data_IF_103565428220
#
_entry.id   IF_103565428220
#
_cell.length_a   1.000
_cell.length_b   1.000
_cell.length_c   1.000
_cell.angle_alpha   90.00
_cell.angle_beta   90.00
_cell.angle_gamma   90.00
#
_symmetry.space_group_name_H-M   'P 1'
#
loop_
_entity.id
_entity.type
_entity.pdbx_description
1 polymer ?
#
# COMPACT_ATOMS: atom_id res chain seq x y z
N UNK A 1 38.06 10.77 4.02
CA UNK A 1 37.52 9.36 4.28
C UNK A 1 36.58 9.56 4.89
N UNK A 2 35.84 10.75 5.15
CA UNK A 2 34.57 11.15 6.19
C UNK A 2 33.54 10.96 5.09
N UNK A 3 33.31 10.75 4.00
CA UNK A 3 32.02 11.31 3.03
C UNK A 3 31.06 9.88 2.90
N UNK A 4 32.43 8.78 2.61
CA UNK A 4 31.58 6.96 2.54
C UNK A 4 31.01 6.70 3.64
N UNK A 5 31.31 6.61 4.79
CA UNK A 5 30.76 6.67 6.31
C UNK A 5 29.53 7.10 6.61
N UNK A 6 29.14 8.17 6.24
CA UNK A 6 27.57 9.13 6.38
C UNK A 6 26.66 8.65 5.22
N UNK A 7 27.09 8.37 4.06
CA UNK A 7 25.99 7.62 3.10
C UNK A 7 25.85 6.02 3.61
N UNK A 8 27.30 5.59 3.97
CA UNK A 8 26.84 4.26 4.24
C UNK A 8 25.78 4.26 5.49
N UNK A 9 26.27 5.05 6.54
CA UNK A 9 25.04 5.25 7.28
C UNK A 9 23.44 5.31 6.97
N UNK A 10 23.03 6.66 6.50
CA UNK A 10 22.06 6.91 5.63
C UNK A 10 21.36 5.74 4.97
N UNK A 11 22.16 4.92 4.03
CA UNK A 11 21.47 3.56 3.88
C UNK A 11 21.23 2.18 4.53
N UNK A 12 22.29 2.22 5.29
CA UNK A 12 21.87 1.19 6.60
C UNK A 12 21.18 1.49 7.39
N UNK A 13 20.60 2.60 8.06
CA UNK A 13 19.88 3.06 8.90
C UNK A 13 18.71 3.92 8.21
N UNK A 14 18.24 3.33 7.05
CA UNK A 14 17.02 4.98 6.33
C UNK A 14 16.16 5.04 7.01
N UNK A 15 14.96 4.54 7.90
CA UNK A 15 14.62 5.06 8.59
C UNK A 15 15.05 5.71 9.70
N UNK A 16 15.91 5.46 10.62
CA UNK A 16 16.04 6.27 11.54
C UNK A 16 17.21 7.77 11.31
N UNK A 17 17.34 7.66 9.92
CA UNK A 17 18.03 8.73 9.43
C UNK A 17 17.02 9.81 9.18
N UNK A 18 15.60 9.09 8.25
CA UNK A 18 14.15 9.62 8.00
C UNK A 18 13.65 10.37 9.48
N UNK A 19 13.37 9.18 10.19
CA UNK A 19 12.86 10.13 11.72
C UNK A 19 13.81 11.13 12.34
N UNK A 20 15.14 10.84 12.50
CA UNK A 20 16.09 12.20 12.63
C UNK A 20 15.93 13.05 12.29
N UNK A 21 14.92 13.60 10.61
CA UNK A 21 15.18 14.89 10.07
C UNK A 21 16.47 15.30 9.64
N UNK A 22 17.45 14.31 9.41
CA UNK A 22 18.61 14.34 8.76
C UNK A 22 18.46 14.46 7.25
N UNK A 23 19.46 15.55 6.65
CA UNK A 23 19.89 15.25 4.88
C UNK A 23 21.26 14.68 4.77
N UNK A 24 21.30 13.92 3.48
CA UNK A 24 22.47 13.50 3.54
C UNK A 24 23.28 14.82 3.18
N UNK A 25 24.71 14.54 3.01
CA UNK A 25 25.64 15.93 2.42
C UNK A 25 25.40 15.75 1.05
N UNK A 26 25.38 14.47 0.59
CA UNK A 26 25.31 14.32 -0.92
C UNK A 26 24.20 13.68 -1.14
N UNK A 27 23.53 13.99 -2.06
CA UNK A 27 22.01 13.85 -2.94
C UNK A 27 21.62 12.64 -3.93
N UNK A 28 23.07 12.10 -3.96
CA UNK A 28 23.32 10.90 -4.80
C UNK A 28 24.29 10.14 -4.87
N UNK A 29 24.98 9.19 -5.32
CA UNK A 29 26.29 8.32 -4.26
C UNK A 29 25.65 6.79 -5.51
N UNK A 30 26.91 5.60 -5.01
CA UNK A 30 26.68 4.48 -5.40
C UNK A 30 27.16 3.71 -4.04
N UNK A 31 26.14 2.85 -4.08
CA UNK A 31 26.48 1.73 -2.42
C UNK A 31 27.54 1.09 -2.48
N UNK A 32 27.94 0.50 -1.61
CA UNK A 32 29.11 -0.51 -1.73
C UNK A 32 29.12 -2.47 -2.61
N UNK A 33 27.84 -2.55 -2.90
CA UNK A 33 26.99 -3.39 -4.26
C UNK A 33 27.15 -2.84 -5.53
N UNK A 34 27.21 -1.60 -5.73
CA UNK A 34 27.24 -0.88 -6.58
C UNK A 34 26.55 -0.12 -7.47
N UNK A 35 25.08 -0.65 -6.85
CA UNK A 35 23.54 0.42 -6.97
C UNK A 35 24.40 1.72 -6.70
N UNK A 36 23.27 2.21 -7.69
CA UNK A 36 23.38 3.85 -8.05
C UNK A 36 22.04 4.60 -6.94
N UNK A 37 22.24 5.57 -6.17
CA UNK A 37 21.05 6.18 -5.42
C UNK A 37 20.97 6.87 -5.18
N UNK A 38 19.97 7.57 -5.37
CA UNK A 38 19.40 9.61 -5.07
C UNK A 38 18.42 9.73 -4.28
N UNK A 39 19.05 10.27 -3.12
CA UNK A 39 18.23 11.02 -2.65
C UNK A 39 17.28 12.19 -3.16
N UNK A 40 15.91 11.81 -3.21
CA UNK A 40 14.86 12.59 -3.99
C UNK A 40 13.83 13.59 -3.02
N UNK A 41 13.64 13.21 -1.84
CA UNK A 41 13.16 13.86 -0.59
C UNK A 41 13.49 13.36 0.72
N UNK A 42 12.92 13.59 1.53
CA UNK A 42 12.55 12.79 2.91
C UNK A 42 11.76 11.94 2.91
N UNK A 43 12.28 10.46 3.24
CA UNK A 43 11.71 9.58 3.03
C UNK A 43 11.34 8.88 1.81
N UNK A 44 12.13 9.55 0.85
CA UNK A 44 12.33 9.26 -0.93
C UNK A 44 13.72 8.73 -1.51
N UNK A 45 13.73 7.59 -1.66
CA UNK A 45 14.84 7.14 -2.48
C UNK A 45 14.88 6.55 -3.38
N UNK A 46 15.52 6.88 -4.43
CA UNK A 46 15.80 5.93 -6.07
C UNK A 46 16.87 5.24 -5.68
N UNK A 47 16.71 4.08 -6.26
CA UNK A 47 17.83 2.72 -6.75
C UNK A 47 17.93 2.46 -7.49
N UNK A 48 18.59 2.32 -8.40
CA UNK A 48 19.36 2.44 -9.55
C UNK A 48 20.04 1.14 -9.89
N UNK A 49 20.03 0.28 -10.53
CA UNK A 49 20.71 -1.43 -10.73
C UNK A 49 21.67 -0.58 -11.76
N UNK A 50 23.36 -2.14 -11.96
CA UNK A 50 24.32 -1.66 -12.64
C UNK A 50 23.99 -1.10 -13.83
N UNK A 51 23.15 -2.26 -14.50
CA UNK A 51 22.44 -2.18 -15.88
C UNK A 51 21.38 -2.35 -16.24
N UNK A 52 20.70 -2.77 -17.53
CA UNK A 52 19.39 -2.33 -17.38
C UNK A 52 18.15 -3.34 -17.02
N UNK A 53 17.49 -1.89 -16.42
CA UNK A 53 16.23 -2.54 -15.98
C UNK A 53 14.94 -3.43 -16.54
N UNK A 54 14.57 -3.95 -16.35
CA UNK A 54 13.44 -5.02 -17.25
C UNK A 54 12.04 -4.31 -16.51
N UNK A 55 12.11 -3.47 -15.68
CA UNK A 55 10.84 -3.15 -14.75
C UNK A 55 11.21 -2.06 -13.65
N UNK A 56 10.66 -1.73 -13.19
CA UNK A 56 10.19 -0.06 -12.34
C UNK A 56 9.28 -0.38 -11.08
N UNK A 57 9.72 0.10 -9.75
CA UNK A 57 8.88 -0.87 -8.65
C UNK A 57 8.49 0.39 -7.72
N UNK A 58 7.81 0.92 -7.64
CA UNK A 58 7.12 1.78 -6.43
C UNK A 58 7.27 0.90 -5.34
N UNK A 59 7.97 0.62 -4.34
CA UNK A 59 7.61 0.18 -3.03
C UNK A 59 7.33 1.02 -1.69
N UNK A 60 6.32 1.29 -1.39
CA UNK A 60 5.61 2.47 -0.52
C UNK A 60 5.25 1.85 0.75
N UNK A 61 5.33 2.46 2.17
CA UNK A 61 4.96 1.94 3.12
C UNK A 61 4.90 3.26 4.05
N UNK A 62 3.67 3.33 5.03
CA UNK A 62 3.85 4.12 6.19
C UNK A 62 2.75 5.60 5.67
N UNK A 63 2.31 5.44 4.60
CA UNK A 63 1.40 6.33 3.97
C UNK A 63 0.39 6.77 5.33
N UNK A 64 -0.14 5.39 6.07
CA UNK A 64 -0.46 5.92 7.34
C UNK A 64 1.10 5.58 8.24
N UNK A 65 0.90 6.28 9.56
CA UNK A 65 2.32 6.67 10.73
C UNK A 65 2.26 5.80 11.41
N UNK A 66 1.44 4.99 11.82
CA UNK A 66 1.10 4.06 12.66
C UNK A 66 1.64 2.65 12.49
N UNK A 67 1.73 2.46 11.02
CA UNK A 67 1.55 0.93 9.94
C UNK A 67 3.10 0.69 9.99
N UNK A 68 4.00 0.18 11.35
CA UNK A 68 5.27 0.09 11.24
C UNK A 68 6.30 -1.03 10.59
N UNK A 69 5.31 -2.02 10.64
CA UNK A 69 5.91 -3.17 10.31
C UNK A 69 6.54 -2.86 8.57
N UNK A 70 5.70 -2.81 7.58
CA UNK A 70 6.00 -2.73 6.25
C UNK A 70 6.93 -1.41 6.30
N UNK A 71 7.32 -0.06 7.36
CA UNK A 71 8.39 0.61 6.86
C UNK A 71 9.96 -0.21 7.44
N UNK A 72 9.28 -0.62 8.56
CA UNK A 72 11.05 -1.66 8.92
C UNK A 72 11.39 -2.27 7.98
N UNK A 73 10.54 -2.99 7.14
CA UNK A 73 10.51 -3.83 6.04
C UNK A 73 11.40 -3.28 5.20
N UNK A 74 11.19 -2.05 4.27
CA UNK A 74 11.58 -1.29 3.49
C UNK A 74 12.98 -0.64 4.11
N UNK A 75 13.09 -0.15 5.27
CA UNK A 75 14.22 0.07 5.89
C UNK A 75 15.40 -1.00 5.49
N UNK A 76 14.94 -2.31 5.84
CA UNK A 76 15.83 -3.36 6.23
C UNK A 76 16.16 -3.65 4.11
N UNK A 77 15.30 -3.74 3.79
CA UNK A 77 15.85 -3.68 2.19
C UNK A 77 16.67 -2.39 1.63
N UNK A 78 16.65 -1.39 2.04
CA UNK A 78 17.42 -0.61 1.91
C UNK A 78 18.94 -1.34 1.95
N UNK A 79 19.38 -0.89 3.12
CA UNK A 79 20.08 -1.60 3.80
C UNK A 79 21.00 -3.16 2.64
N UNK A 80 19.90 -3.99 2.87
CA UNK A 80 20.47 -5.09 1.78
C UNK A 80 20.62 -4.79 0.76
N UNK A 81 20.09 -4.25 -0.04
CA UNK A 81 20.73 -3.64 -1.19
C UNK A 81 21.82 -3.17 -1.32
N UNK A 82 22.16 -1.77 -0.39
CA UNK A 82 22.64 -1.16 -0.34
C UNK A 82 24.52 -1.94 -0.03
N UNK A 83 24.80 -3.08 0.49
CA UNK A 83 25.61 -4.22 0.97
C UNK A 83 25.75 -5.31 0.29
N UNK A 84 24.84 -5.32 -0.81
CA UNK A 84 24.76 -6.36 -2.05
C UNK A 84 24.09 -7.60 -1.18
N UNK A 85 23.50 -7.81 -0.05
CA UNK A 85 22.65 -9.14 0.42
C UNK A 85 21.04 -9.01 -0.16
N UNK A 86 20.77 -8.07 -1.13
CA UNK A 86 19.71 -7.99 -1.36
C UNK A 86 19.65 -8.00 -3.24
N UNK A 87 19.70 -8.54 -4.33
CA UNK A 87 19.93 -8.23 -5.61
C UNK A 87 18.83 -6.98 -6.13
N UNK A 88 18.71 -6.19 -6.86
CA UNK A 88 18.60 -5.37 -7.82
C UNK A 88 18.88 -5.60 -9.26
N UNK A 89 17.70 -5.58 -9.99
CA UNK A 89 17.96 -6.15 -11.39
C UNK A 89 16.82 -4.85 -11.80
N UNK A 90 15.72 -3.77 -10.93
CA UNK A 90 14.65 -3.18 -11.15
C UNK A 90 14.92 -2.18 -11.04
N UNK A 91 14.89 -1.00 -11.91
CA UNK A 91 14.53 0.52 -11.14
C UNK A 91 13.92 0.27 -9.75
N UNK A 92 14.10 0.89 -8.56
CA UNK A 92 13.48 1.16 -7.29
C UNK A 92 13.46 2.09 -6.75
N UNK A 93 11.71 2.83 -6.57
CA UNK A 93 11.68 3.85 -5.55
C UNK A 93 11.31 3.76 -4.47
N UNK A 94 12.11 3.84 -3.49
CA UNK A 94 11.45 3.56 -1.92
C UNK A 94 10.97 4.27 -1.36
N UNK A 95 9.73 4.83 -0.64
CA UNK A 95 8.60 5.64 -0.34
C UNK A 95 8.38 5.40 0.90
N UNK A 96 8.88 6.01 2.03
CA UNK A 96 8.07 6.39 3.65
C UNK A 96 7.34 7.33 3.38
N UNK A 97 6.00 7.54 3.20
CA UNK A 97 4.96 8.03 3.09
C UNK A 97 4.85 8.98 3.85
N UNK A 98 3.82 9.48 5.49
CA UNK A 98 3.48 10.23 6.28
C UNK A 98 4.59 10.44 7.45
N UNK A 99 6.16 10.67 6.96
CA UNK A 99 6.94 11.15 8.26
C UNK A 99 6.29 12.02 9.45
N UNK A 100 5.49 12.49 9.33
CA UNK A 100 5.51 13.57 10.52
C UNK A 100 4.50 12.56 11.68
N UNK A 101 2.98 12.29 10.96
CA UNK A 101 2.23 10.90 11.66
C UNK A 101 3.40 9.72 12.06
N UNK A 102 4.55 9.21 11.19
CA UNK A 102 5.19 8.17 11.72
C UNK A 102 5.61 8.83 13.19
N UNK A 103 6.22 10.11 13.05
CA UNK A 103 6.77 10.46 14.68
C UNK A 103 5.92 10.98 15.20
N UNK A 104 4.94 11.05 15.27
CA UNK A 104 3.89 11.22 16.14
C UNK A 104 2.85 9.86 16.63
N UNK A 105 3.19 8.74 16.06
CA UNK A 105 2.80 7.16 16.28
C UNK A 105 1.14 7.05 15.90
N UNK A 106 0.79 8.20 15.29
CA UNK A 106 -0.50 8.67 14.85
C UNK A 106 -0.42 7.84 12.93
N UNK A 107 -1.82 7.02 12.97
CA UNK A 107 -2.45 7.12 11.14
C UNK A 107 -2.04 8.51 10.89
N UNK A 108 -2.58 9.41 10.86
CA UNK A 108 -2.71 10.79 10.33
C UNK A 108 -2.40 12.22 11.33
N UNK A 109 -2.50 13.04 11.35
CA UNK A 109 -2.41 14.25 11.92
C UNK A 109 -3.51 14.57 11.92
N UNK A 110 -4.02 15.73 9.99
CA UNK A 110 -5.15 16.34 9.77
C UNK A 110 -6.30 15.71 9.07
N UNK A 111 -5.53 14.96 8.18
CA UNK A 111 -6.57 13.87 6.94
C UNK A 111 -5.71 12.74 6.66
N UNK A 112 -6.55 11.70 5.96
CA UNK A 112 -6.03 10.54 5.64
C UNK A 112 -5.25 10.68 4.45
N UNK A 113 -3.93 10.69 4.65
CA UNK A 113 -2.70 10.48 3.67
C UNK A 113 -3.26 10.00 2.19
N UNK A 114 -4.12 8.54 2.05
CA UNK A 114 -4.45 7.41 0.91
C UNK A 114 -5.38 8.14 0.34
N UNK A 115 -5.95 9.21 0.92
CA UNK A 115 -7.09 9.68 0.50
C UNK A 115 -7.01 11.48 0.20
N UNK A 116 -5.65 11.50 -0.20
CA UNK A 116 -5.32 12.56 -0.75
C UNK A 116 -4.77 13.00 -2.21
N UNK A 117 -4.52 11.04 -2.77
CA UNK A 117 -4.24 11.29 -3.82
C UNK A 117 -5.02 11.65 -4.66
N UNK A 118 -4.42 11.52 -6.39
CA UNK A 118 -5.45 11.89 -7.29
C UNK A 118 -6.04 13.47 -7.72
N UNK A 119 -5.22 14.39 -7.19
CA UNK A 119 -5.27 15.76 -7.05
C UNK A 119 -6.49 16.43 -5.55
N UNK A 120 -6.98 15.71 -4.76
CA UNK A 120 -7.39 15.60 -3.52
C UNK A 120 -7.09 16.11 -2.77
N UNK A 121 -5.42 16.32 -2.46
CA UNK A 121 -5.08 17.47 -1.67
C UNK A 121 -5.17 18.57 -1.99
N UNK A 122 -5.35 19.32 -3.16
CA UNK A 122 -5.61 20.68 -4.30
C UNK A 122 -7.25 21.22 -2.72
N UNK A 123 -7.96 20.53 -2.87
CA UNK A 123 -9.35 21.05 -2.35
C UNK A 123 -9.03 20.79 -0.38
N UNK A 124 -8.12 20.65 0.15
CA UNK A 124 -7.90 20.66 1.67
C UNK A 124 -6.35 21.09 1.68
N UNK A 125 -6.29 22.53 1.60
CA UNK A 125 -5.46 23.42 1.61
C UNK A 125 -4.39 23.87 3.12
N UNK A 126 -5.52 23.60 4.31
CA UNK A 126 -5.25 23.90 5.23
C UNK A 126 -4.59 22.43 6.07
N UNK A 127 -4.74 21.28 5.17
CA UNK A 127 -4.08 19.84 5.54
C UNK A 127 -2.97 19.74 5.83
N UNK A 128 -1.92 19.35 6.99
CA UNK A 128 -0.41 19.27 7.02
C UNK A 128 0.06 18.25 6.23
N UNK A 129 -1.07 17.22 5.68
CA UNK A 129 -0.98 15.81 4.49
C UNK A 129 -0.98 16.23 3.22
N UNK A 130 -1.87 17.29 2.85
CA UNK A 130 -1.82 18.19 1.57
C UNK A 130 -0.16 18.08 0.66
N UNK A 131 0.52 18.83 1.31
CA UNK A 131 1.94 18.95 0.71
C UNK A 131 2.48 17.72 0.17
N UNK A 132 2.61 16.38 1.27
CA UNK A 132 3.30 15.56 1.29
C UNK A 132 2.63 14.51 0.02
N UNK A 133 1.39 14.70 0.37
CA UNK A 133 0.63 13.94 -1.26
C UNK A 133 0.87 14.43 -2.80
N UNK A 134 1.42 15.79 -2.57
CA UNK A 134 1.52 16.37 -3.68
C UNK A 134 3.14 16.22 -3.70
N UNK A 135 3.63 16.18 -3.11
CA UNK A 135 5.23 15.57 -2.97
C UNK A 135 5.38 14.05 -3.74
N UNK A 136 4.87 13.17 -3.23
CA UNK A 136 4.62 12.00 -3.84
C UNK A 136 4.26 11.75 -5.12
N UNK A 137 2.97 12.43 -5.38
CA UNK A 137 2.41 12.12 -6.74
C UNK A 137 3.60 12.90 -7.79
N UNK A 138 4.66 13.73 -7.66
CA UNK A 138 5.34 14.31 -8.15
C UNK A 138 6.61 13.36 -8.45
N UNK A 139 6.83 12.73 -7.40
CA UNK A 139 8.16 12.02 -7.10
C UNK A 139 7.54 10.55 -8.04
N UNK A 140 6.31 9.92 -8.17
CA UNK A 140 6.05 8.99 -8.44
C UNK A 140 6.05 9.14 -9.74
N UNK A 141 5.62 10.30 -10.18
CA UNK A 141 5.31 10.70 -12.18
C UNK A 141 6.62 10.78 -12.07
N UNK A 142 7.70 11.61 -11.74
CA UNK A 142 8.71 12.02 -11.92
C UNK A 142 9.72 10.55 -12.86
N UNK A 143 9.38 8.93 -11.51
CA UNK A 143 10.13 8.06 -11.54
C UNK A 143 10.03 7.42 -12.77
N UNK A 144 8.57 7.24 -12.89
CA UNK A 144 7.49 6.40 -14.21
C UNK A 144 7.27 7.18 -15.56
N UNK A 145 7.83 8.39 -15.34
CA UNK A 145 7.92 8.95 -16.88
C UNK A 145 8.87 8.44 -17.83
N UNK A 146 8.34 8.08 -18.99
CA UNK A 146 9.28 7.87 -19.99
C UNK A 146 9.30 6.41 -20.03
N UNK A 147 9.10 5.65 -19.23
CA UNK A 147 9.43 4.02 -18.74
C UNK A 147 8.20 3.32 -19.42
N UNK A 148 8.94 2.52 -20.71
CA UNK A 148 8.55 2.11 -21.41
C UNK A 148 8.18 0.36 -21.31
N UNK A 149 9.36 -0.12 -20.23
CA UNK A 149 9.18 -1.63 -19.96
C UNK A 149 7.42 -1.69 -18.36
N UNK A 150 7.61 -2.56 -17.34
CA UNK A 150 6.72 -2.83 -16.98
C UNK A 150 6.97 -1.87 -15.65
N UNK A 151 5.98 -2.04 -15.27
CA UNK A 151 5.53 -0.53 -13.93
C UNK A 151 4.83 -1.29 -12.78
N UNK A 152 5.12 -1.30 -11.38
CA UNK A 152 4.18 -1.89 -10.30
C UNK A 152 4.24 -0.59 -9.69
N UNK A 153 3.32 -0.71 -8.41
CA UNK A 153 3.38 -0.09 -7.62
C UNK A 153 2.64 -0.86 -6.63
N UNK A 154 3.50 -1.10 -5.22
CA UNK A 154 3.22 -1.97 -3.79
C UNK A 154 3.16 -1.28 -2.91
N UNK A 155 2.36 -0.99 -2.49
CA UNK A 155 2.00 0.44 -0.98
C UNK A 155 1.59 -0.95 -0.19
N UNK A 156 2.26 -0.89 0.55
CA UNK A 156 2.21 -1.95 2.11
C UNK A 156 1.90 -1.22 3.95
N UNK A 157 0.81 -1.82 3.88
CA UNK A 157 -0.32 -1.32 4.92
C UNK A 157 -0.33 -2.51 5.83
N UNK A 158 -0.45 -1.76 7.22
CA UNK A 158 -1.19 -3.02 8.25
C UNK A 158 -2.29 -2.48 8.65
N UNK A 159 -3.66 -3.28 9.29
CA UNK A 159 -4.73 -3.11 9.50
C UNK A 159 -4.61 -2.85 10.46
N UNK A 160 -5.91 -1.99 11.23
CA UNK A 160 -5.93 -1.79 12.86
C UNK A 160 -7.08 -3.18 13.13
N UNK A 161 -7.89 -3.78 12.36
CA UNK A 161 -9.25 -4.67 12.59
C UNK A 161 -8.45 -6.03 12.49
N UNK A 162 -9.08 -6.51 13.37
CA UNK A 162 -9.10 -8.24 12.83
C UNK A 162 -9.57 -8.41 11.62
N UNK A 163 -9.26 -9.87 10.19
CA UNK A 163 -9.72 -10.23 9.08
C UNK A 163 -9.90 -11.71 9.34
N UNK A 164 -11.01 -12.23 8.67
CA UNK A 164 -11.05 -13.45 8.38
C UNK A 164 -9.73 -14.19 7.43
N UNK A 165 -9.57 -12.73 6.32
CA UNK A 165 -8.34 -13.37 5.69
C UNK A 165 -7.10 -12.46 6.28
N UNK A 166 -5.88 -13.08 7.04
CA UNK A 166 -5.38 -12.17 7.73
C UNK A 166 -4.85 -11.23 6.61
N UNK A 167 -4.14 -11.39 5.83
CA UNK A 167 -3.13 -10.74 4.51
C UNK A 167 -4.24 -10.77 3.13
N UNK A 168 -4.27 -9.61 3.27
CA UNK A 168 -5.33 -9.32 1.75
C UNK A 168 -4.39 -8.17 1.06
N UNK A 169 -4.69 -7.79 -0.80
CA UNK A 169 -4.73 -7.05 -1.00
C UNK A 169 -5.94 -6.13 -1.99
N UNK A 170 -6.06 -5.01 -2.43
CA UNK A 170 -6.91 -4.16 -2.56
C UNK A 170 -6.23 -3.79 -3.83
N UNK A 171 -7.02 -3.97 -4.94
CA UNK A 171 -6.79 -3.72 -6.81
C UNK A 171 -7.55 -2.44 -6.65
N UNK A 172 -6.74 -1.06 -7.10
CA UNK A 172 -7.81 -0.16 -7.65
C UNK A 172 -8.37 -0.09 -9.06
N UNK A 173 -9.42 0.58 -9.28
CA UNK A 173 -10.20 0.23 -10.27
C UNK A 173 -9.75 1.25 -11.36
N UNK A 174 -9.13 0.46 -13.00
CA UNK A 174 -8.67 1.31 -13.23
C UNK A 174 -9.76 1.32 -14.81
N UNK A 175 -10.43 0.56 -15.36
CA UNK A 175 -11.03 0.44 -15.95
C UNK A 175 -10.60 -1.11 -17.20
N UNK A 176 -8.78 -1.26 -16.90
CA UNK A 176 -8.21 -2.27 -17.38
C UNK A 176 -8.64 -3.31 -17.40
N UNK A 177 -8.16 -4.49 -18.19
CA UNK A 177 -8.23 -6.19 -17.93
C UNK A 177 -7.42 -6.30 -16.80
N UNK A 178 -7.92 -7.06 -15.40
CA UNK A 178 -6.89 -7.61 -14.67
C UNK A 178 -5.37 -8.38 -14.99
N UNK A 179 -4.68 -8.05 -14.42
CA UNK A 179 -3.13 -8.52 -14.76
C UNK A 179 -2.74 -9.97 -14.43
N UNK A 180 -2.55 -11.07 -14.84
CA UNK A 180 -2.07 -12.53 -14.70
C UNK A 180 -1.10 -12.39 -13.76
N UNK A 181 -0.66 -11.35 -14.00
CA UNK A 181 1.07 -11.17 -13.27
C UNK A 181 1.17 -10.63 -11.60
N UNK A 182 0.24 -9.79 -11.53
CA UNK A 182 -0.46 -9.55 -10.32
C UNK A 182 -0.80 -10.74 -9.43
N UNK A 183 -1.72 -11.25 -9.83
CA UNK A 183 -2.34 -12.23 -8.97
C UNK A 183 -1.55 -13.57 -8.88
N UNK A 184 -0.31 -13.47 -9.84
CA UNK A 184 0.39 -14.62 -9.55
C UNK A 184 1.66 -14.15 -8.45
N UNK A 185 2.07 -12.61 -8.65
CA UNK A 185 2.95 -11.87 -7.75
C UNK A 185 1.98 -12.05 -6.13
N UNK A 186 0.74 -12.12 -6.08
CA UNK A 186 -0.01 -11.96 -5.23
C UNK A 186 0.33 -13.17 -4.33
N UNK A 187 0.08 -14.60 -5.36
CA UNK A 187 -0.33 -15.75 -4.88
C UNK A 187 1.57 -16.21 -4.26
N UNK A 188 2.42 -15.60 -4.64
CA UNK A 188 4.11 -16.04 -3.95
C UNK A 188 3.91 -15.30 -2.89
N UNK A 189 3.88 -13.67 -2.37
CA UNK A 189 3.75 -12.98 -1.57
C UNK A 189 2.22 -13.58 -0.36
N UNK A 190 2.19 -14.68 -0.66
CA UNK A 190 1.20 -15.66 0.62
C UNK A 190 0.00 -14.60 1.08
N UNK A 191 -0.69 -13.70 0.30
CA UNK A 191 -2.08 -13.37 0.06
C UNK A 191 -2.90 -14.21 0.26
N UNK A 192 -3.86 -14.10 1.43
CA UNK A 192 -5.17 -14.76 1.29
C UNK A 192 -6.18 -14.63 0.21
N UNK A 193 -6.69 -13.14 0.55
CA UNK A 193 -7.54 -12.48 -0.07
C UNK A 193 -6.83 -11.12 -1.20
N UNK A 194 -8.34 -11.00 -2.13
CA UNK A 194 -8.00 -9.88 -3.33
C UNK A 194 -9.23 -9.44 -2.96
N UNK A 195 -9.25 -7.97 -2.73
CA UNK A 195 -10.31 -6.83 -2.84
C UNK A 195 -10.37 -6.08 -4.29
N UNK A 196 -11.51 -6.34 -5.20
CA UNK A 196 -11.32 -5.81 -6.35
C UNK A 196 -12.42 -4.50 -6.04
N UNK A 197 -12.01 -3.16 -6.42
CA UNK A 197 -12.17 -1.87 -6.52
C UNK A 197 -13.08 -2.09 -7.34
N UNK A 198 -14.18 -1.33 -7.90
CA UNK A 198 -15.03 -1.21 -9.01
C UNK A 198 -15.29 0.20 -9.41
N UNK A 199 -14.77 0.99 -8.88
CA UNK A 199 -15.07 2.74 -8.67
C UNK A 199 -13.42 3.52 -8.26
N UNK A 200 -13.19 4.58 -8.98
CA UNK A 200 -12.03 5.23 -8.84
C UNK A 200 -11.90 5.58 -7.07
N UNK A 201 -10.72 5.98 -7.22
CA UNK A 201 -10.46 6.34 -5.78
C UNK A 201 -9.12 7.15 -5.22
N UNK A 202 -8.86 7.87 -4.10
CA UNK A 202 -8.05 9.12 -3.78
C UNK A 202 -7.04 8.39 -3.51
N UNK A 203 -6.27 6.70 -3.22
CA UNK A 203 -5.37 6.29 -2.64
C UNK A 203 -3.89 6.26 -3.94
N UNK A 204 -3.00 6.15 -3.22
CA UNK A 204 -1.65 6.37 -3.82
C UNK A 204 -1.68 5.20 -4.97
N UNK A 205 -2.38 3.90 -4.83
CA UNK A 205 -2.13 2.72 -5.58
C UNK A 205 -2.95 3.37 -6.60
N UNK A 206 -4.31 3.55 -6.70
CA UNK A 206 -5.44 4.25 -8.00
C UNK A 206 -4.56 5.57 -8.37
N UNK A 207 -3.72 6.00 -8.05
CA UNK A 207 -3.34 7.47 -8.85
C UNK A 207 -2.27 6.66 -9.36
N UNK A 208 -0.94 6.32 -8.92
CA UNK A 208 -0.38 5.34 -10.21
C UNK A 208 -0.53 4.68 -11.08
N UNK A 209 -1.44 3.75 -10.81
CA UNK A 209 -2.43 3.34 -12.03
C UNK A 209 -3.03 4.07 -12.96
N UNK A 210 -4.05 4.91 -12.32
CA UNK A 210 -4.47 5.73 -13.28
C UNK A 210 -3.56 6.53 -14.72
N UNK A 211 -2.11 7.35 -13.43
CA UNK A 211 -1.76 7.85 -14.46
C UNK A 211 -0.90 7.85 -14.77
N UNK A 212 -0.16 6.37 -14.44
CA UNK A 212 1.33 5.91 -15.46
C UNK A 212 1.10 3.99 -15.72
N UNK A 213 -0.67 3.69 -15.61
CA UNK A 213 -0.44 2.39 -15.98
C UNK A 213 0.19 0.92 -15.19
N UNK A 214 0.51 1.49 -14.08
CA UNK A 214 1.23 0.89 -13.26
C UNK A 214 0.60 -0.49 -12.52
N UNK A 215 1.33 -1.58 -12.85
CA UNK A 215 0.26 -2.89 -11.81
C UNK A 215 0.35 -2.44 -10.37
N UNK A 216 -0.50 -1.77 -9.71
CA UNK A 216 -0.34 -1.32 -8.66
C UNK A 216 -1.38 -2.21 -7.43
N UNK A 217 -0.85 -2.20 -6.10
CA UNK A 217 -1.74 -2.88 -5.11
C UNK A 217 -1.67 -2.80 -3.92
N UNK A 218 -2.73 -2.11 -2.83
CA UNK A 218 -2.47 -1.86 -1.87
C UNK A 218 -2.57 -3.03 -0.65
N UNK A 219 -1.40 -3.52 -0.07
CA UNK A 219 -1.61 -5.04 1.03
C UNK A 219 -2.05 -4.51 2.27
N UNK A 220 -2.68 -5.33 3.21
CA UNK A 220 -3.00 -5.02 4.33
C UNK A 220 -2.53 -6.47 4.71
N UNK A 221 -1.21 -6.07 5.42
CA UNK A 221 -0.32 -7.58 5.46
C UNK A 221 -0.15 -7.97 7.69
N UNK A 222 -1.11 -7.25 7.88
CA UNK A 222 -1.68 -7.76 9.67
C UNK A 222 -1.87 -7.04 10.32
N UNK A 223 -1.73 -6.64 11.66
CA UNK A 223 -2.30 -5.64 12.66
C UNK A 223 -0.77 -4.79 12.78
N UNK A 224 -1.52 -3.52 12.86
CA UNK A 224 -0.91 -2.49 13.42
C UNK A 224 -0.32 -3.01 14.97
N UNK A 225 1.36 -2.59 14.95
CA UNK A 225 2.18 -2.36 16.26
C UNK A 225 2.72 -1.06 16.03
N UNK A 226 3.69 -0.61 16.82
CA UNK A 226 4.68 0.29 17.28
C UNK A 226 5.73 -0.49 16.84
N UNK A 227 6.85 0.22 16.34
CA UNK A 227 8.44 0.26 15.62
C UNK A 227 8.88 -0.79 16.62
N UNK A 228 9.54 -1.61 16.70
CA UNK A 228 10.09 -2.41 17.57
C UNK A 228 9.81 -3.70 18.23
N UNK A 229 8.47 -3.62 18.05
CA UNK A 229 7.63 -4.97 18.66
C UNK A 229 6.37 -5.58 17.14
N UNK A 230 7.02 -5.11 15.90
CA UNK A 230 6.58 -5.90 14.76
C UNK A 230 7.33 -7.50 15.06
N UNK A 231 6.14 -8.59 14.60
CA UNK A 231 6.79 -10.32 14.77
C UNK A 231 6.97 -10.35 12.72
N UNK A 232 8.38 -9.77 12.37
CA UNK A 232 8.74 -9.29 10.78
C UNK A 232 8.73 -10.79 10.72
N UNK A 233 8.80 -11.73 11.18
CA UNK A 233 8.45 -13.72 10.31
C UNK A 233 7.09 -13.78 10.07
N UNK A 234 5.89 -12.99 10.07
CA UNK A 234 4.89 -12.98 9.50
C UNK A 234 5.11 -12.72 8.27
N UNK A 235 5.85 -11.65 8.01
CA UNK A 235 5.61 -10.76 7.12
C UNK A 235 6.83 -11.34 5.49
N UNK A 236 7.25 -12.14 5.87
CA UNK A 236 8.57 -12.77 5.78
C UNK A 236 8.41 -13.21 4.23
N UNK A 237 7.07 -13.73 3.90
CA UNK A 237 6.46 -14.01 2.71
C UNK A 237 6.74 -12.75 1.86
N UNK A 238 5.82 -11.68 1.82
CA UNK A 238 5.33 -10.37 1.14
C UNK A 238 6.65 -9.88 0.80
N UNK A 239 7.82 -9.86 2.02
CA UNK A 239 9.24 -9.01 1.91
C UNK A 239 10.01 -10.56 0.54
N UNK A 240 9.76 -11.31 0.93
CA UNK A 240 10.45 -12.61 -0.04
C UNK A 240 9.88 -12.15 -1.65
N UNK A 241 8.39 -11.85 -1.90
CA UNK A 241 7.67 -11.84 -3.36
C UNK A 241 8.36 -10.25 -3.66
N UNK A 242 8.35 -9.21 -2.84
CA UNK A 242 9.44 -8.18 -2.97
C UNK A 242 10.86 -8.31 -3.63
N UNK A 243 11.32 -8.97 -2.76
CA UNK A 243 12.73 -9.07 -3.06
C UNK A 243 12.99 -9.73 -4.56
N UNK A 244 12.03 -11.09 -4.60
CA UNK A 244 12.03 -11.88 -6.23
C UNK A 244 11.60 -10.92 -7.23
N UNK A 245 10.65 -9.60 -7.28
CA UNK A 245 9.95 -9.02 -7.60
C UNK A 245 11.49 -7.74 -8.47
N UNK A 246 12.10 -7.20 -7.55
CA UNK A 246 12.96 -6.22 -7.57
C UNK A 246 14.07 -6.96 -8.06
N UNK A 247 14.68 -8.37 -8.28
CA UNK A 247 15.44 -9.24 -8.75
C UNK A 247 15.07 -9.18 -10.00
N UNK A 248 14.03 -9.26 -10.22
CA UNK A 248 13.89 -9.45 -12.11
C UNK A 248 13.41 -10.82 -12.05
N UNK A 249 13.31 -11.60 -10.68
CA UNK A 249 13.30 -12.92 -10.99
C UNK A 249 11.34 -13.01 -11.32
N UNK A 250 11.26 -13.61 -11.95
CA UNK A 250 9.66 -14.12 -12.07
C UNK A 250 8.91 -15.14 -11.23
N UNK A 251 7.63 -15.24 -11.29
CA UNK A 251 6.93 -15.66 -9.79
C UNK A 251 7.49 -17.10 -9.52
N UNK A 252 7.48 -17.59 -8.29
CA UNK A 252 8.29 -18.72 -8.07
C UNK A 252 6.60 -20.07 -8.76
N UNK A 253 6.02 -19.62 -8.95
CA UNK A 253 4.57 -20.32 -9.59
C UNK A 253 4.29 -21.33 -8.72
N UNK A 254 3.67 -20.84 -7.23
CA UNK A 254 2.96 -22.09 -6.48
C UNK A 254 1.53 -21.74 -6.64
N UNK A 255 0.88 -22.88 -6.79
CA UNK A 255 -0.41 -22.61 -6.56
C UNK A 255 -1.08 -22.59 -5.16
N UNK A 256 -0.80 -21.63 -4.93
CA UNK A 256 -1.75 -20.90 -3.21
C UNK A 256 -3.19 -20.74 -3.79
N UNK A 257 -4.06 -20.93 -2.43
CA UNK A 257 -5.20 -20.19 -3.33
C UNK A 257 -5.41 -19.31 -2.71
N UNK A 258 -6.18 -18.26 -3.64
CA UNK A 258 -6.18 -16.82 -3.16
C UNK A 258 -7.80 -16.59 -3.44
N UNK A 259 -8.50 -16.25 -2.53
CA UNK A 259 -9.85 -15.55 -2.99
C UNK A 259 -9.90 -14.13 -3.51
N UNK A 260 -11.17 -14.22 -4.81
CA UNK A 260 -11.02 -12.87 -5.15
C UNK A 260 -12.44 -12.35 -4.28
N UNK A 261 -12.16 -10.89 -4.49
CA UNK A 261 -13.67 -10.62 -3.71
C UNK A 261 -14.08 -9.10 -4.66
N UNK A 262 -15.19 -8.95 -4.91
CA UNK A 262 -15.32 -7.87 -5.70
C UNK A 262 -16.52 -7.36 -5.22
N UNK A 263 -15.74 -5.39 -4.94
CA UNK A 263 -16.75 -4.48 -3.97
C UNK A 263 -18.45 -4.43 -4.85
N UNK A 264 -19.12 -5.04 -4.34
CA UNK A 264 -20.81 -4.72 -4.61
C UNK A 264 -21.66 -3.54 -4.04
N UNK A 265 -21.32 -2.94 -2.69
CA UNK A 265 -21.82 -1.73 -2.34
C UNK A 265 -21.06 -1.24 -1.31
N UNK A 266 -20.96 0.14 -0.73
CA UNK A 266 -20.69 1.50 -0.10
C UNK A 266 -21.83 1.27 1.03
N UNK A 267 -20.71 1.37 2.00
CA UNK A 267 -21.96 2.25 3.17
C UNK A 267 -21.33 3.45 3.45
N UNK A 268 -22.07 4.73 3.69
CA UNK A 268 -21.80 5.57 3.66
C UNK A 268 -22.33 6.40 4.57
N UNK A 269 -21.47 7.31 5.40
CA UNK A 269 -21.74 8.40 6.53
C UNK A 269 -22.45 9.18 5.83
N UNK A 270 -23.79 9.67 5.91
CA UNK A 270 -24.23 10.86 5.65
C UNK A 270 -24.99 11.72 6.37
N UNK A 271 -24.74 11.85 7.64
CA UNK A 271 -25.27 12.41 8.76
C UNK A 271 -24.82 11.88 9.86
N UNK A 272 -25.29 12.75 10.84
CA UNK A 272 -24.66 12.46 12.47
C UNK A 272 -25.53 11.30 13.11
N UNK A 273 -26.39 10.91 12.40
CA UNK A 273 -27.73 10.14 12.85
C UNK A 273 -27.12 8.44 12.26
N UNK A 274 -25.87 8.71 12.06
CA UNK A 274 -25.40 7.29 11.24
C UNK A 274 -25.64 6.06 12.84
N UNK A 275 -25.75 5.07 11.91
CA UNK A 275 -25.05 3.82 13.13
C UNK A 275 -25.16 3.04 12.27
N UNK A 276 -24.19 1.96 12.85
CA UNK A 276 -24.12 0.97 11.91
C UNK A 276 -24.12 -0.33 13.20
N UNK A 277 -24.48 -1.60 12.61
CA UNK A 277 -25.71 -2.23 12.92
C UNK A 277 -24.49 -3.63 13.23
N UNK A 278 -22.48 -3.54 13.39
CA UNK A 278 -22.50 -4.71 13.14
C UNK A 278 -21.57 -4.55 14.52
N UNK A 279 -21.16 -5.45 15.07
CA UNK A 279 -20.23 -5.88 16.65
C UNK A 279 -18.66 -4.86 16.22
N UNK A 280 -18.69 -3.88 17.21
CA UNK A 280 -17.33 -2.99 17.53
C UNK A 280 -15.86 -3.12 16.43
N UNK A 281 -15.57 -4.54 16.96
CA UNK A 281 -14.72 -5.19 16.66
C UNK A 281 -14.93 -6.05 15.49
N UNK A 282 -15.88 -6.16 14.82
CA UNK A 282 -16.21 -7.32 13.82
C UNK A 282 -15.19 -7.42 12.75
N UNK A 283 -14.71 -8.13 12.39
CA UNK A 283 -13.30 -8.74 11.92
C UNK A 283 -13.69 -8.31 10.03
N UNK A 284 -12.81 -7.88 9.34
CA UNK A 284 -12.60 -7.64 7.93
C UNK A 284 -13.22 -9.39 7.39
N UNK A 285 -13.95 -8.93 6.42
CA UNK A 285 -14.46 -10.11 5.52
C UNK A 285 -15.53 -10.82 5.99
N UNK A 286 -16.44 -10.73 6.93
CA UNK A 286 -17.27 -10.98 7.85
C UNK A 286 -18.09 -11.35 7.14
N UNK A 287 -19.10 -12.56 7.06
CA UNK A 287 -19.73 -12.75 6.11
C UNK A 287 -21.87 -12.37 6.87
N UNK A 288 -22.30 -11.74 5.93
CA UNK A 288 -23.73 -11.64 6.40
C UNK A 288 -24.57 -11.88 5.43
N UNK A 289 -26.11 -12.48 5.29
CA UNK A 289 -26.97 -13.37 4.56
C UNK A 289 -27.82 -12.52 4.39
N UNK A 290 -28.58 -12.06 3.32
CA UNK A 290 -29.10 -11.53 2.11
C UNK A 290 -30.53 -10.93 3.69
N UNK A 291 -30.82 -10.00 3.26
CA UNK A 291 -31.82 -9.07 3.78
C UNK A 291 -30.92 -8.80 5.23
N UNK A 292 -29.81 -8.97 5.48
CA UNK A 292 -29.02 -8.00 7.06
C UNK A 292 -29.14 -6.96 6.87
N UNK A 293 -29.27 -6.21 8.12
CA UNK A 293 -29.55 -4.41 8.26
C UNK A 293 -28.06 -4.52 8.55
N UNK A 294 -26.83 -3.47 8.02
CA UNK A 294 -25.38 -3.32 8.29
C UNK A 294 -25.41 -2.13 8.90
N UNK A 295 -26.31 -0.97 8.70
CA UNK A 295 -26.26 0.17 9.43
C UNK A 295 -27.48 0.93 8.98
N UNK A 296 -27.97 1.80 9.24
CA UNK A 296 -28.55 2.62 9.07
C UNK A 296 -27.87 4.44 9.14
N UNK A 297 -28.72 5.22 8.78
CA UNK A 297 -28.34 6.79 8.54
C UNK A 297 -30.23 7.58 8.49
N UNK A 298 -30.72 7.74 9.71
CA UNK A 298 -32.12 7.91 9.87
C UNK A 298 -33.00 6.97 9.19
N UNK A 299 -33.70 7.34 9.00
CA UNK A 299 -34.69 6.59 7.27
C UNK A 299 -34.15 5.46 6.60
N UNK A 300 -32.91 6.13 6.03
CA UNK A 300 -32.30 4.82 4.85
C UNK A 300 -31.50 3.73 5.75
N UNK A 301 -31.27 2.69 5.21
CA UNK A 301 -31.09 1.32 5.71
C UNK A 301 -30.17 0.65 4.84
N UNK A 302 -28.99 -0.02 4.98
CA UNK A 302 -28.31 -0.72 4.03
C UNK A 302 -27.81 -1.63 4.69
N UNK A 303 -28.42 -2.58 3.42
CA UNK A 303 -28.86 -3.94 4.15
C UNK A 303 -28.31 -4.98 2.80
N UNK A 304 -27.87 -5.67 3.05
CA UNK A 304 -27.56 -7.06 2.69
C UNK A 304 -28.22 -7.38 1.29
N UNK A 305 -28.31 -7.60 0.40
CA UNK A 305 -28.73 -7.67 -1.10
C UNK A 305 -28.42 -8.71 -1.91
N UNK A 306 -27.27 -9.51 -1.77
CA UNK A 306 -26.77 -11.02 -2.71
C UNK A 306 -26.81 -11.90 -1.24
N UNK A 307 -26.68 -13.43 -1.42
CA UNK A 307 -26.93 -14.28 -0.60
C UNK A 307 -26.36 -14.32 0.65
N UNK A 308 -24.84 -13.94 0.15
CA UNK A 308 -23.65 -13.50 0.99
C UNK A 308 -22.95 -12.57 0.69
N UNK A 309 -23.16 -11.52 1.64
CA UNK A 309 -22.11 -10.22 0.80
C UNK A 309 -21.01 -10.25 2.65
N UNK A 310 -19.69 -9.45 2.07
CA UNK A 310 -18.92 -9.13 3.59
C UNK A 310 -18.38 -8.02 3.90
N UNK A 311 -18.16 -7.58 4.97
CA UNK A 311 -18.03 -6.44 5.85
C UNK A 311 -16.28 -6.42 5.27
N UNK A 312 -16.35 -4.82 4.87
CA UNK A 312 -14.78 -4.55 4.59
C UNK A 312 -14.29 -3.79 4.95
N UNK A 313 -13.36 -2.89 5.96
CA UNK A 313 -12.97 -1.50 6.56
C UNK A 313 -14.45 -0.88 7.14
N UNK A 314 -14.54 -1.42 8.20
CA UNK A 314 -15.90 -1.08 9.10
C UNK A 314 -14.98 0.30 9.99
N UNK A 315 -16.07 1.25 9.71
CA UNK A 315 -15.90 2.53 10.52
C UNK A 315 -16.45 3.50 10.75
N UNK A 316 -17.58 3.27 11.92
CA UNK A 316 -18.84 4.59 12.28
C UNK A 316 -17.92 6.36 12.41
N UNK A 317 -16.85 5.94 12.80
CA UNK A 317 -16.30 7.43 13.53
C UNK A 317 -15.67 8.04 12.35
N UNK A 318 -16.34 7.56 11.17
CA UNK A 318 -16.01 8.76 9.82
C UNK A 318 -16.39 9.53 10.30
N UNK A 319 -16.51 10.95 9.43
CA UNK A 319 -16.86 12.35 9.18
C UNK A 319 -17.85 12.17 8.60
N UNK A 320 -19.08 12.97 8.23
CA UNK A 320 -20.38 12.63 7.27
C UNK A 320 -19.76 13.00 6.27
N UNK A 321 -20.06 12.50 4.74
CA UNK A 321 -19.42 12.83 3.26
C UNK A 321 -18.89 11.53 3.53
N UNK A 322 -18.04 10.35 4.08
CA UNK A 322 -17.26 9.69 4.07
C UNK A 322 -17.65 8.29 4.13
N UNK A 323 -17.14 7.93 3.36
CA UNK A 323 -17.32 6.17 3.68
C UNK A 323 -16.85 4.81 5.52
N UNK A 324 -17.89 4.74 5.56
CA UNK A 324 -18.23 3.83 6.51
C UNK A 324 -18.01 2.05 6.76
N UNK A 325 -18.11 1.54 5.31
CA UNK A 325 -17.85 0.31 4.90
C UNK A 325 -17.67 -0.16 3.73
N UNK A 326 -17.09 -1.45 3.18
CA UNK A 326 -17.65 -1.77 1.48
C UNK A 326 -18.33 -3.15 2.15
N UNK A 327 -19.05 -3.45 0.99
CA UNK A 327 -19.76 -5.11 0.64
C UNK A 327 -19.37 -5.55 -0.74
N UNK A 328 -18.31 -7.04 -0.13
CA UNK A 328 -18.16 -7.02 -0.69
C UNK A 328 -18.95 -8.43 -1.47
N UNK A 329 -18.90 -9.08 -2.33
CA UNK A 329 -19.15 -10.87 -2.40
C UNK A 329 -17.91 -11.59 -3.42
N UNK A 330 -17.87 -12.85 -3.12
CA UNK A 330 -16.46 -13.83 -3.97
C UNK A 330 -16.85 -14.14 -5.79
N UNK A 331 -15.83 -13.81 -6.21
CA UNK A 331 -15.74 -13.65 -7.57
C UNK A 331 -14.52 -14.11 -7.97
N UNK A 332 -14.21 -15.31 -6.73
CA UNK A 332 -13.25 -16.35 -6.89
C UNK A 332 -12.69 -16.61 -8.71
N UNK A 333 -13.99 -17.39 -8.67
CA UNK A 333 -13.78 -18.34 -10.19
C UNK A 333 -13.51 -17.19 -11.69
N UNK A 334 -15.07 -16.82 -11.42
CA UNK A 334 -15.18 -15.64 -12.72
C UNK A 334 -13.68 -15.15 -12.66
N UNK A 335 -13.32 -14.61 -11.81
CA UNK A 335 -12.24 -13.64 -12.21
C UNK A 335 -10.88 -14.31 -12.65
N UNK A 336 -11.01 -16.01 -11.73
CA UNK A 336 -9.53 -16.33 -12.54
C UNK A 336 -9.64 -16.77 -13.94
N UNK A 337 -11.06 -17.15 -14.01
CA UNK A 337 -11.40 -17.45 -15.60
C UNK A 337 -11.10 -16.23 -16.51
N UNK A 338 -11.46 -15.05 -16.15
CA UNK A 338 -11.07 -13.78 -16.76
C UNK A 338 -9.87 -13.43 -17.04
N UNK A 339 -8.71 -13.91 -16.16
CA UNK A 339 -7.84 -13.09 -15.77
C UNK A 339 -6.81 -13.51 -17.50
N UNK A 340 -6.61 -12.70 -18.29
CA UNK A 340 -5.48 -12.79 -19.64
C UNK A 340 -4.40 -13.26 -19.40
#
# INVERSE_FOLDING_TARGET
>A
MTSSAEHDGMLAGFLAFVLAAKRPALREGTAASGVRWTWLGDGILSLEPQGDAAQSVIASAGIHGDETAPIEILSALVADIAIGAAKLESRLLVILGNIDAMRAADRYLDDDLNRLFNGRHLSLPASREAPRAAELERAALAFLDGVTHPKWHIDMHTAIRASVFEQFALLPYTGAPLSRAMFNWLRDARLEAVLLHREKSNTFTHFTAERSGALSCTLELGKVRPFGQNDLARFAASDEALRRLIAGEGAAGAARPLRVFTVVGQIDKLSEQFELDVASDVPNFTPFPAGTVLARDGAYRYQVTHDVERIVFPNPKVKPGLRAGLMVVDTTEETFASLR
#
